data_IF_824860781989
#
_entry.id   IF_824860781989
#
_cell.length_a   1.000
_cell.length_b   1.000
_cell.length_c   1.000
_cell.angle_alpha   90.00
_cell.angle_beta   90.00
_cell.angle_gamma   90.00
#
_symmetry.space_group_name_H-M   'P 1'
#
loop_
_entity.id
_entity.type
_entity.pdbx_description
1 polymer ?
#
# COMPACT_ATOMS: atom_id res chain seq x y z
N UNK A 1 1.63 1.04 11.78
CA UNK A 1 1.53 -0.36 11.74
C UNK A 1 2.84 -0.84 11.97
N UNK A 2 4.11 -1.57 10.60
CA UNK A 2 4.93 -1.96 10.71
C UNK A 2 6.25 -1.52 11.20
N UNK A 3 6.21 -0.56 11.22
CA UNK A 3 7.27 0.18 12.76
C UNK A 3 6.92 -0.21 14.12
N UNK A 4 5.89 -0.24 14.35
CA UNK A 4 5.25 -0.56 15.85
C UNK A 4 5.57 -2.34 15.43
N UNK A 5 5.23 -2.44 14.71
CA UNK A 5 5.47 -4.30 14.82
C UNK A 5 7.04 -4.68 14.93
N UNK A 6 7.73 -3.67 13.88
CA UNK A 6 9.37 -4.12 14.20
C UNK A 6 10.06 -3.82 15.41
N UNK A 7 9.27 -2.79 15.77
CA UNK A 7 9.87 -2.13 17.54
C UNK A 7 9.27 -3.30 18.15
N UNK A 8 8.28 -3.91 18.72
CA UNK A 8 7.51 -5.15 19.68
C UNK A 8 8.47 -6.08 19.12
N UNK A 9 8.77 -6.95 18.12
CA UNK A 9 9.92 -7.58 17.38
C UNK A 9 11.23 -7.72 18.29
N UNK A 10 11.69 -6.36 18.28
CA UNK A 10 12.78 -6.19 18.83
C UNK A 10 13.12 -6.18 20.39
N UNK A 11 11.83 -5.33 21.12
CA UNK A 11 11.79 -5.79 22.55
C UNK A 11 9.75 -5.73 22.71
N UNK A 12 9.97 -6.96 23.43
CA UNK A 12 8.51 -7.38 23.23
C UNK A 12 7.76 -6.40 25.16
N UNK A 13 8.79 -5.78 25.50
CA UNK A 13 8.34 -4.86 27.04
C UNK A 13 7.99 -3.65 26.20
N UNK A 14 8.05 -3.40 24.99
CA UNK A 14 7.70 -1.92 24.66
C UNK A 14 6.22 -1.88 24.57
N UNK A 15 5.47 -0.83 25.16
CA UNK A 15 4.26 -0.20 25.27
C UNK A 15 4.16 0.74 24.07
N UNK A 16 3.07 0.28 23.16
CA UNK A 16 3.26 1.45 22.16
C UNK A 16 1.96 1.78 21.98
N UNK A 17 1.96 3.15 21.43
CA UNK A 17 0.40 3.59 21.64
C UNK A 17 0.30 4.40 20.73
N UNK A 18 -0.63 4.26 19.41
CA UNK A 18 -0.83 4.08 17.64
C UNK A 18 -2.12 5.12 18.48
N UNK A 19 -1.11 7.01 17.83
CA UNK A 19 -2.78 7.74 17.67
C UNK A 19 -3.21 7.91 16.40
N UNK A 20 -4.27 7.97 15.83
CA UNK A 20 -4.73 8.73 14.39
C UNK A 20 -5.96 9.13 14.64
N UNK A 21 -6.09 10.34 13.50
CA UNK A 21 -6.94 11.78 13.72
C UNK A 21 -8.23 10.72 12.93
N UNK A 22 -8.29 9.83 12.30
CA UNK A 22 -9.51 9.29 11.58
C UNK A 22 -10.36 8.34 12.51
N UNK A 23 -11.40 8.36 12.10
CA UNK A 23 -12.16 7.31 12.55
C UNK A 23 -11.85 5.69 12.93
N UNK A 24 -12.57 4.87 13.76
CA UNK A 24 -12.60 3.90 13.92
C UNK A 24 -12.61 2.76 12.65
N UNK A 25 -12.06 1.57 12.00
CA UNK A 25 -12.35 1.00 10.60
C UNK A 25 -13.80 0.81 10.60
N UNK A 26 -14.40 0.07 11.36
CA UNK A 26 -15.74 0.08 11.53
C UNK A 26 -16.80 1.28 11.36
N UNK A 27 -16.36 2.31 11.69
CA UNK A 27 -16.87 3.54 11.56
C UNK A 27 -17.01 4.81 10.36
N UNK A 28 -16.27 4.36 9.46
CA UNK A 28 -15.44 4.49 8.52
C UNK A 28 -16.89 4.41 6.96
N UNK A 29 -17.32 5.09 6.35
CA UNK A 29 -18.25 5.25 5.67
C UNK A 29 -18.07 6.06 4.59
N UNK A 30 -18.11 6.03 2.99
CA UNK A 30 -18.33 6.56 1.89
C UNK A 30 -19.27 6.48 0.67
N UNK A 31 -19.78 7.38 0.67
CA UNK A 31 -21.15 7.51 -0.43
C UNK A 31 -20.77 7.30 -1.24
N UNK A 32 -19.70 7.00 -1.77
CA UNK A 32 -18.53 6.84 -3.88
C UNK A 32 -18.75 5.29 -3.04
N UNK A 33 -18.36 4.82 -2.28
CA UNK A 33 -18.56 3.00 -2.15
C UNK A 33 -20.07 2.35 -1.99
N UNK A 34 -20.83 3.45 -2.30
CA UNK A 34 -22.59 3.11 -2.46
C UNK A 34 -23.43 3.63 -3.44
N UNK A 35 -21.71 3.88 -4.50
CA UNK A 35 -22.48 4.53 -5.50
C UNK A 35 -23.31 5.89 -5.53
N UNK A 36 -23.14 6.88 -3.99
CA UNK A 36 -23.62 7.77 -4.37
C UNK A 36 -22.32 9.13 -4.56
N UNK A 37 -22.69 10.72 -4.25
CA UNK A 37 -21.92 11.58 -4.06
C UNK A 37 -20.95 11.27 -3.01
N UNK A 38 -19.77 12.10 -2.70
CA UNK A 38 -18.82 12.63 -1.71
C UNK A 38 -19.86 12.60 -0.42
N UNK A 39 -19.75 11.91 0.59
CA UNK A 39 -20.56 12.06 2.08
C UNK A 39 -19.73 12.72 2.95
N UNK A 40 -18.48 13.32 2.31
CA UNK A 40 -17.07 13.55 3.29
C UNK A 40 -17.72 15.33 3.85
N UNK A 41 -17.59 15.65 5.03
CA UNK A 41 -17.90 16.61 5.45
C UNK A 41 -16.23 16.75 6.47
N UNK A 42 -15.21 17.32 5.56
CA UNK A 42 -14.00 17.35 6.01
C UNK A 42 -13.21 16.52 5.90
N UNK A 43 -12.87 15.62 6.67
CA UNK A 43 -11.06 14.95 6.50
C UNK A 43 -11.80 13.82 5.73
N UNK A 44 -11.38 13.10 4.64
CA UNK A 44 -11.97 11.84 4.19
C UNK A 44 -11.77 10.67 4.98
N UNK A 45 -13.02 9.94 5.07
CA UNK A 45 -12.54 8.61 5.66
C UNK A 45 -12.11 8.09 4.69
N UNK A 46 -11.96 7.29 3.59
CA UNK A 46 -10.92 6.61 3.15
C UNK A 46 -9.56 6.87 2.71
N UNK A 47 -8.56 7.74 3.38
CA UNK A 47 -8.18 8.10 3.47
C UNK A 47 -7.06 8.24 4.95
N UNK A 48 -8.23 9.28 5.94
CA UNK A 48 -7.53 9.44 6.93
C UNK A 48 -8.04 8.37 8.39
N UNK A 49 -7.04 8.21 8.81
CA UNK A 49 -7.56 7.10 10.10
C UNK A 49 -6.53 6.10 10.13
N UNK A 50 -6.46 5.41 11.02
CA UNK A 50 -5.52 3.98 11.11
C UNK A 50 -5.74 3.16 9.77
N UNK A 51 -4.34 2.62 9.15
CA UNK A 51 -4.31 2.02 8.09
C UNK A 51 -4.37 2.94 6.57
N UNK A 52 -5.39 3.84 6.88
CA UNK A 52 -5.19 4.73 6.15
C UNK A 52 -5.70 4.15 4.80
N UNK A 53 -5.44 4.63 3.42
CA UNK A 53 -5.83 3.96 2.41
C UNK A 53 -5.91 1.93 2.08
N UNK A 54 -5.36 1.32 3.09
CA UNK A 54 -5.60 0.19 3.57
C UNK A 54 -6.43 -0.30 2.95
N UNK A 55 -7.79 0.20 3.19
CA UNK A 55 -8.92 -0.24 2.36
C UNK A 55 -9.17 -0.16 1.32
N UNK A 56 -8.14 -0.84 0.71
CA UNK A 56 -8.58 -1.16 -1.16
C UNK A 56 -8.48 -2.76 -1.23
N UNK A 57 -8.43 -3.02 -2.79
CA UNK A 57 -8.18 -4.55 -3.00
C UNK A 57 -7.42 -5.31 -2.01
N UNK A 58 -6.62 -4.49 -1.70
CA UNK A 58 -5.48 -5.39 -1.07
C UNK A 58 -4.10 -6.01 -1.40
N UNK A 59 -4.26 -5.32 -2.60
CA UNK A 59 -3.18 -5.39 -3.74
C UNK A 59 -1.56 -5.30 -2.84
N UNK A 60 -0.87 -5.69 -2.65
CA UNK A 60 0.81 -5.20 -2.61
C UNK A 60 1.89 -5.18 -3.90
N UNK A 61 2.12 -4.07 -4.18
CA UNK A 61 2.90 -3.85 -5.40
C UNK A 61 4.12 -3.56 -4.83
N UNK A 62 4.73 -5.00 -5.97
CA UNK A 62 6.60 -4.62 -5.54
C UNK A 62 7.37 -4.45 -7.16
N UNK A 63 6.92 -3.06 -6.60
CA UNK A 63 7.79 -2.25 -7.98
C UNK A 63 8.36 -1.06 -7.41
N UNK A 64 8.90 -0.11 -8.08
CA UNK A 64 9.70 1.03 -8.17
C UNK A 64 8.64 2.08 -9.13
N UNK A 65 8.16 1.16 -10.34
CA UNK A 65 7.70 2.00 -10.95
C UNK A 65 6.85 3.11 -11.11
N UNK A 66 5.72 2.62 -9.83
CA UNK A 66 4.57 3.50 -9.73
C UNK A 66 4.33 3.46 -8.60
N UNK A 67 3.59 4.76 -7.93
CA UNK A 67 3.91 4.85 -6.47
C UNK A 67 4.18 6.30 -5.80
N UNK A 68 4.43 6.27 -4.97
CA UNK A 68 5.13 7.44 -4.39
C UNK A 68 6.54 7.93 -4.42
N UNK A 69 7.44 8.79 -3.86
CA UNK A 69 8.82 9.36 -4.58
C UNK A 69 9.84 8.56 -3.54
N UNK A 70 9.42 7.36 -2.96
CA UNK A 70 10.09 6.97 -2.01
C UNK A 70 11.66 6.44 -2.18
N UNK A 71 11.73 5.89 -3.58
CA UNK A 71 12.55 5.11 -4.11
C UNK A 71 13.15 6.06 -4.79
N UNK A 72 12.93 7.40 -5.00
CA UNK A 72 14.61 8.92 -5.54
C UNK A 72 15.04 9.29 -4.13
N UNK A 73 14.01 8.95 -3.01
CA UNK A 73 15.08 9.50 -1.52
C UNK A 73 15.68 8.47 -0.77
N UNK A 74 15.76 7.27 -0.89
CA UNK A 74 16.23 6.17 0.11
C UNK A 74 17.19 5.09 -1.81
N UNK A 75 17.09 5.46 -2.57
CA UNK A 75 17.59 4.51 -3.72
C UNK A 75 16.82 3.22 -3.98
N UNK A 76 16.20 3.15 -5.37
CA UNK A 76 15.77 1.89 -5.82
C UNK A 76 16.11 0.49 -4.81
N UNK A 77 17.00 -0.03 -4.95
CA UNK A 77 17.58 -1.38 -4.10
C UNK A 77 17.03 -1.33 -2.85
N UNK A 78 18.00 -0.15 -1.85
CA UNK A 78 16.91 0.07 -0.28
C UNK A 78 15.67 -0.65 -0.36
N UNK A 79 14.56 0.44 -1.31
CA UNK A 79 13.76 0.41 -1.59
C UNK A 79 12.87 -0.92 -1.58
N UNK A 80 13.49 -1.55 -2.75
CA UNK A 80 12.78 -2.97 -3.42
C UNK A 80 12.90 -3.65 -1.75
N UNK A 81 13.81 -3.78 -1.39
CA UNK A 81 14.57 -4.37 -0.02
C UNK A 81 13.94 -4.27 1.26
N UNK A 82 13.06 -3.20 1.49
CA UNK A 82 11.99 -2.69 2.76
C UNK A 82 10.76 -3.09 2.12
N UNK A 83 10.49 -3.05 0.84
CA UNK A 83 9.40 -3.84 0.54
C UNK A 83 9.06 -4.82 0.51
N UNK A 84 10.55 -6.45 0.20
CA UNK A 84 10.48 -7.04 0.58
C UNK A 84 10.29 -8.04 2.46
N UNK A 85 10.76 -6.99 3.04
CA UNK A 85 10.72 -7.03 4.94
C UNK A 85 8.95 -6.77 4.76
N UNK A 86 8.47 -5.95 4.21
CA UNK A 86 6.86 -5.74 4.23
C UNK A 86 6.03 -7.08 4.05
N UNK A 87 6.53 -7.29 2.79
CA UNK A 87 5.68 -8.50 1.86
C UNK A 87 5.59 -9.80 2.89
N UNK A 88 6.96 -9.84 3.54
CA UNK A 88 7.14 -10.98 4.40
C UNK A 88 6.18 -11.13 5.80
N UNK A 89 6.34 -9.86 6.32
CA UNK A 89 5.23 -9.87 7.55
C UNK A 89 3.73 -9.97 6.85
N UNK A 90 3.51 -9.79 5.52
CA UNK A 90 2.02 -9.73 5.25
C UNK A 90 1.57 -11.15 4.77
N UNK A 91 3.32 -11.61 4.09
CA UNK A 91 3.01 -13.60 4.05
C UNK A 91 2.87 -14.32 5.64
N UNK A 92 3.72 -13.60 6.24
CA UNK A 92 3.41 -14.30 8.07
C UNK A 92 2.29 -14.63 8.44
N UNK A 93 1.39 -13.05 8.27
CA UNK A 93 -0.35 -13.11 8.61
C UNK A 93 -1.11 -13.73 7.68
N UNK A 94 -0.27 -14.35 6.78
CA UNK A 94 -1.58 -14.71 5.47
C UNK A 94 -1.78 -14.34 4.38
N UNK A 95 -0.86 -13.51 3.81
CA UNK A 95 -0.96 -12.94 2.70
C UNK A 95 -0.56 -13.96 1.47
N UNK A 96 0.59 -15.45 1.71
CA UNK A 96 0.84 -16.20 1.34
C UNK A 96 -0.35 -17.16 0.35
N UNK A 97 -1.21 -16.95 0.95
CA UNK A 97 -2.27 -17.82 0.67
C UNK A 97 -2.80 -16.83 -0.79
N UNK A 98 -2.81 -15.98 -1.30
CA UNK A 98 -3.28 -14.80 -2.17
C UNK A 98 -1.88 -15.65 -3.72
N UNK A 99 -2.49 -15.81 -4.67
CA UNK A 99 -1.55 -15.79 -5.78
C UNK A 99 -0.73 -14.57 -6.17
N UNK A 100 0.39 -14.60 -6.63
CA UNK A 100 1.08 -13.61 -7.44
C UNK A 100 0.67 -13.58 -8.82
N UNK A 101 0.60 -11.94 -9.18
CA UNK A 101 0.21 -11.76 -10.49
C UNK A 101 1.46 -10.66 -11.06
N UNK A 102 1.52 -10.68 -12.30
CA UNK A 102 2.11 -9.08 -12.54
C UNK A 102 1.00 -8.68 -13.68
N UNK A 103 1.73 -7.33 -13.67
CA UNK A 103 0.46 -6.55 -14.99
C UNK A 103 1.66 -6.40 -16.24
N UNK A 104 3.10 -7.25 -16.15
CA UNK A 104 3.71 -6.96 -17.05
C UNK A 104 3.01 -7.81 -18.67
N UNK A 105 3.07 -6.65 -19.93
CA UNK A 105 2.84 -7.65 -21.08
C UNK A 105 3.73 -6.99 -22.24
N UNK A 106 4.51 -7.46 -23.14
CA UNK A 106 5.37 -7.19 -23.60
C UNK A 106 4.96 -6.56 -24.69
N UNK A 107 3.67 -7.30 -25.41
CA UNK A 107 2.89 -6.41 -27.01
C UNK A 107 3.09 -5.32 -26.47
N UNK A 108 2.10 -5.03 -25.55
CA UNK A 108 1.57 -3.45 -25.02
C UNK A 108 2.65 -2.72 -25.03
N UNK A 109 3.49 -3.48 -23.98
CA UNK A 109 5.14 -2.38 -23.87
C UNK A 109 5.77 -2.10 -25.09
N UNK A 110 6.01 -3.10 -25.84
CA UNK A 110 6.35 -2.96 -27.22
C UNK A 110 5.51 -1.84 -28.29
N UNK A 111 4.00 -2.11 -28.37
CA UNK A 111 3.37 -0.87 -29.26
C UNK A 111 3.33 0.70 -28.05
N UNK A 112 3.31 0.72 -27.20
CA UNK A 112 3.64 2.16 -26.17
C UNK A 112 4.84 2.65 -26.52
N UNK A 113 6.02 1.76 -26.84
CA UNK A 113 7.20 2.43 -27.42
C UNK A 113 7.33 3.02 -28.42
N UNK A 114 6.56 2.69 -29.11
CA UNK A 114 6.53 3.48 -31.09
C UNK A 114 5.85 4.32 -30.51
N UNK A 115 5.06 5.07 -29.35
CA UNK A 115 4.90 6.08 -29.43
C UNK A 115 5.44 6.93 -27.67
N UNK A 116 6.98 6.74 -27.83
CA UNK A 116 7.29 7.21 -26.85
C UNK A 116 6.58 6.99 -25.32
N UNK A 117 6.23 6.06 -25.07
CA UNK A 117 5.41 5.40 -24.09
C UNK A 117 5.69 4.64 -23.01
N UNK A 118 6.08 4.94 -22.28
CA UNK A 118 6.41 3.48 -20.93
C UNK A 118 5.64 2.95 -20.32
N UNK A 119 5.58 1.78 -20.59
CA UNK A 119 4.13 1.34 -19.38
C UNK A 119 4.89 0.32 -18.28
N UNK A 120 4.14 1.25 -17.46
CA UNK A 120 4.61 0.58 -15.78
C UNK A 120 4.11 -0.52 -15.40
N UNK A 121 4.27 -1.28 -14.68
CA UNK A 121 4.12 -2.75 -14.16
C UNK A 121 4.51 -3.04 -13.13
N UNK A 122 3.96 -4.16 -12.69
CA UNK A 122 4.39 -5.00 -10.89
C UNK A 122 4.32 -6.68 -11.49
#
# INVERSE_FOLDING_TARGET
MFLAYTLLRENENLTIHIIDKGKKLSERSCGTDRGVACTCNGNCEKYIGFAGLGMSEGKFNYTNDFGGELARKIGPQRTLHLMREVDDILCFFGGAKREKYSTFNPWLSHRAAKHSLKVLST
#
